data_IF_046879563320
#
_entry.id   IF_046879563320
#
_cell.length_a   1.000
_cell.length_b   1.000
_cell.length_c   1.000
_cell.angle_alpha   90.00
_cell.angle_beta   90.00
_cell.angle_gamma   90.00
#
_symmetry.space_group_name_H-M   'P 1'
#
loop_
_entity.id
_entity.type
_entity.pdbx_description
1 polymer ?
#
# COMPACT_ATOMS: atom_id res chain seq x y z
N UNK A 1 1.36 10.20 -4.70
CA UNK A 1 0.69 9.29 -4.36
C UNK A 1 -0.46 8.58 -5.51
N UNK A 2 -0.84 9.55 -6.57
CA UNK A 2 -1.52 8.92 -7.75
C UNK A 2 -0.96 8.17 -8.65
N UNK A 3 0.64 7.99 -9.33
CA UNK A 3 1.15 7.34 -9.67
C UNK A 3 1.51 6.05 -8.96
N UNK A 4 2.01 6.33 -7.44
CA UNK A 4 2.35 4.92 -6.75
C UNK A 4 1.06 3.99 -6.73
N UNK A 5 0.18 4.73 -6.87
CA UNK A 5 -1.40 3.65 -6.49
C UNK A 5 -1.72 3.18 -7.88
N UNK A 6 -1.74 3.89 -9.07
CA UNK A 6 -1.77 3.16 -10.63
C UNK A 6 -0.89 2.54 -10.71
N UNK A 7 0.89 2.39 -10.33
CA UNK A 7 1.66 1.32 -10.76
C UNK A 7 1.33 -0.12 -9.56
N UNK A 8 -0.09 0.15 -8.56
CA UNK A 8 -0.03 -0.97 -7.41
C UNK A 8 -1.55 -1.94 -7.48
N UNK A 9 -1.56 -0.82 -8.74
CA UNK A 9 -3.70 -1.43 -9.33
C UNK A 9 -3.19 -2.62 -10.80
N UNK A 10 -2.13 -3.58 -10.68
CA UNK A 10 -2.04 -4.41 -11.00
C UNK A 10 -2.38 -6.20 -11.11
N UNK A 11 -2.95 -6.35 -9.34
CA UNK A 11 -3.32 -7.76 -9.30
C UNK A 11 -4.67 -7.58 -8.20
N UNK A 12 -5.67 -8.51 -8.91
CA UNK A 12 -6.77 -8.67 -8.08
C UNK A 12 -6.71 -8.45 -6.85
N UNK A 13 -7.47 -7.72 -6.17
CA UNK A 13 -8.11 -7.52 -4.94
C UNK A 13 -6.47 -6.24 -4.18
N UNK A 14 -5.78 -6.01 -4.76
CA UNK A 14 -4.62 -5.68 -3.75
C UNK A 14 -5.00 -3.82 -3.55
N UNK A 15 -5.18 -3.05 -4.94
CA UNK A 15 -5.12 -1.94 -4.39
C UNK A 15 -6.68 -1.34 -3.62
N UNK A 16 -8.03 -2.71 -4.40
CA UNK A 16 -9.13 -2.37 -3.78
C UNK A 16 -8.99 -2.24 -2.37
N UNK A 17 -8.44 -3.38 -1.56
CA UNK A 17 -7.78 -3.85 -0.11
C UNK A 17 -7.37 -2.14 -0.04
N UNK A 18 -6.19 -2.32 -0.28
CA UNK A 18 -5.14 -0.76 0.02
C UNK A 18 -6.40 0.37 0.75
N UNK A 19 -7.48 0.63 -0.59
CA UNK A 19 -8.01 1.77 -0.80
C UNK A 19 -9.11 1.56 0.46
N UNK A 20 -9.76 0.21 0.78
CA UNK A 20 -10.67 0.05 2.11
C UNK A 20 -10.05 0.20 3.68
N UNK A 21 -8.90 -0.42 3.54
CA UNK A 21 -8.04 -0.53 4.77
C UNK A 21 -7.62 0.49 5.66
N UNK A 22 -7.02 1.86 4.22
CA UNK A 22 -6.49 2.93 4.37
C UNK A 22 -7.53 4.11 4.67
N UNK A 23 -8.16 4.07 3.89
CA UNK A 23 -9.99 5.05 3.72
C UNK A 23 -10.22 4.86 5.31
N UNK A 24 -10.65 3.15 5.68
CA UNK A 24 -11.54 3.13 6.59
C UNK A 24 -10.35 3.93 7.90
N UNK A 25 -9.18 3.60 7.85
CA UNK A 25 -8.20 3.79 8.95
C UNK A 25 -8.10 5.13 9.18
N UNK A 26 -8.39 6.18 8.17
CA UNK A 26 -8.38 7.67 8.08
C UNK A 26 -9.98 8.01 8.62
N UNK A 27 -10.87 6.90 8.47
CA UNK A 27 -12.22 7.27 9.68
C UNK A 27 -11.98 6.99 10.62
N UNK A 28 -11.42 5.98 11.05
CA UNK A 28 -11.43 5.54 12.35
C UNK A 28 -10.07 6.93 13.13
N UNK A 29 -9.37 7.21 12.77
CA UNK A 29 -8.55 8.07 12.86
C UNK A 29 -8.93 9.46 12.87
N UNK A 30 -9.99 10.13 12.35
CA UNK A 30 -10.67 11.28 12.08
C UNK A 30 -11.97 10.78 13.34
N UNK A 31 -12.37 10.25 13.51
CA UNK A 31 -13.63 9.45 14.48
C UNK A 31 -13.07 9.74 16.08
N UNK A 32 -11.66 9.58 16.17
CA UNK A 32 -10.81 9.70 17.57
C UNK A 32 -10.62 11.47 17.40
N UNK A 33 -10.51 11.48 16.28
CA UNK A 33 -10.29 13.58 16.21
C UNK A 33 -11.61 13.71 16.19
N UNK A 34 -12.96 13.35 16.58
CA UNK A 34 -14.20 14.19 17.11
C UNK A 34 -14.40 15.10 15.24
N UNK A 35 -13.90 14.63 13.75
CA UNK A 35 -13.88 14.81 12.78
C UNK A 35 -15.14 14.52 11.92
N UNK A 36 -16.26 15.14 12.28
CA UNK A 36 -17.34 13.69 11.30
C UNK A 36 -17.34 14.13 9.61
N UNK A 37 -16.95 15.56 9.34
CA UNK A 37 -16.95 15.61 7.92
C UNK A 37 -15.58 14.28 7.42
N UNK A 38 -14.68 14.21 8.21
CA UNK A 38 -13.78 13.71 7.18
C UNK A 38 -13.98 11.59 7.70
N UNK A 39 -14.84 11.46 8.72
CA UNK A 39 -15.57 10.22 8.90
C UNK A 39 -16.01 10.08 8.06
N UNK A 40 -17.00 10.56 7.56
CA UNK A 40 -18.22 10.55 6.38
C UNK A 40 -17.55 10.34 5.48
N UNK A 41 -16.33 11.38 4.64
CA UNK A 41 -15.70 11.36 3.14
C UNK A 41 -15.10 9.70 3.11
N UNK A 42 -14.06 9.56 4.27
CA UNK A 42 -13.63 7.93 4.79
C UNK A 42 -13.68 7.06 4.52
N UNK A 43 -15.08 7.07 5.31
CA UNK A 43 -15.91 5.73 5.46
C UNK A 43 -16.53 5.60 4.26
N UNK A 44 -17.45 6.54 3.60
CA UNK A 44 -17.84 6.16 2.24
C UNK A 44 -17.10 5.69 1.55
N UNK A 45 -16.00 6.30 1.21
CA UNK A 45 -14.51 5.72 0.44
C UNK A 45 -14.27 4.46 0.39
N UNK A 46 -13.73 3.77 2.06
CA UNK A 46 -14.10 2.43 2.20
C UNK A 46 -14.83 1.77 1.85
N UNK A 47 -16.27 2.18 2.22
CA UNK A 47 -17.26 0.83 1.76
C UNK A 47 -17.56 1.10 0.07
N UNK A 48 -17.01 1.96 -0.32
CA UNK A 48 -17.44 2.21 -2.22
C UNK A 48 -16.09 0.68 -2.50
N UNK A 49 -15.19 0.95 -1.86
CA UNK A 49 -13.74 0.09 -2.05
C UNK A 49 -14.06 -1.52 -1.40
N UNK A 50 -14.67 -1.41 -0.34
CA UNK A 50 -15.61 -2.81 0.07
C UNK A 50 -16.60 -3.44 -1.07
N UNK A 51 -17.35 -2.34 -1.54
CA UNK A 51 -18.22 -3.14 -2.84
C UNK A 51 -17.58 -3.45 -4.21
N UNK A 52 -16.41 -2.25 -4.34
CA UNK A 52 -15.58 -2.98 -5.49
C UNK A 52 -15.30 -3.96 -5.69
N UNK A 53 -14.42 -4.52 -3.66
CA UNK A 53 -13.80 -5.27 -3.46
C UNK A 53 -14.27 -7.14 -4.06
N UNK A 54 -15.74 -7.13 -3.57
CA UNK A 54 -16.71 -7.80 -3.40
C UNK A 54 -16.26 -8.53 -5.02
N UNK A 55 -16.26 -7.80 -6.24
CA UNK A 55 -15.83 -8.27 -7.64
C UNK A 55 -14.53 -8.00 -8.04
N UNK A 56 -13.70 -7.62 -7.72
CA UNK A 56 -12.24 -7.28 -7.66
C UNK A 56 -11.26 -8.02 -7.01
N UNK A 57 -11.87 -9.17 -6.05
CA UNK A 57 -11.24 -9.54 -5.39
C UNK A 57 -10.53 -11.26 -6.16
N UNK A 58 -9.38 -11.98 -6.35
CA UNK A 58 -9.51 -12.76 -7.22
C UNK A 58 -10.16 -14.06 -7.55
N UNK A 59 -11.25 -14.45 -8.27
CA UNK A 59 -10.39 -14.22 -9.25
C UNK A 59 -11.59 -12.76 -10.12
N UNK A 60 -10.34 -11.85 -10.31
CA UNK A 60 -11.54 -10.09 -10.55
C UNK A 60 -12.89 -10.41 -11.67
N UNK A 61 -13.98 -9.71 -11.00
CA UNK A 61 -14.35 -9.63 -12.61
C UNK A 61 -14.53 -8.44 -13.28
N UNK A 62 -14.21 -7.17 -11.87
CA UNK A 62 -14.10 -5.81 -12.67
C UNK A 62 -12.62 -5.36 -12.29
N UNK A 63 -12.07 -4.75 -13.20
CA UNK A 63 -10.51 -3.85 -12.68
C UNK A 63 -10.86 -2.66 -12.53
N UNK A 64 -10.32 -1.96 -11.70
CA UNK A 64 -10.00 -0.58 -11.29
C UNK A 64 -9.85 0.49 -11.98
N UNK A 65 -8.68 0.35 -12.76
CA UNK A 65 -7.99 0.75 -14.07
C UNK A 65 -7.71 2.50 -13.48
N UNK A 66 -7.49 3.34 -14.28
CA UNK A 66 -6.81 4.69 -14.18
C UNK A 66 -8.68 5.11 -13.32
N UNK A 67 -9.82 5.13 -14.03
CA UNK A 67 -10.42 5.83 -13.56
C UNK A 67 -11.00 5.92 -12.41
N UNK A 68 -10.44 4.39 -11.58
CA UNK A 68 -10.19 4.40 -10.25
C UNK A 68 -9.05 4.62 -9.10
N UNK A 69 -8.19 4.05 -9.65
CA UNK A 69 -6.91 4.50 -9.39
C UNK A 69 -6.67 5.53 -8.94
N UNK A 70 -6.18 6.51 -10.04
CA UNK A 70 -5.64 7.35 -9.80
C UNK A 70 -6.93 8.42 -9.31
N UNK A 71 -7.82 8.68 -9.11
CA UNK A 71 -8.46 9.51 -7.92
C UNK A 71 -8.51 9.24 -6.82
N UNK A 72 -8.40 7.83 -6.02
CA UNK A 72 -7.90 6.96 -4.99
C UNK A 72 -6.50 7.58 -4.42
N UNK A 73 -5.79 7.10 -5.56
CA UNK A 73 -4.25 7.89 -4.87
C UNK A 73 -4.21 9.82 -5.29
N UNK A 74 -4.85 10.59 -5.29
CA UNK A 74 -5.02 11.65 -5.15
C UNK A 74 -6.31 12.07 -3.74
N UNK A 75 -7.11 11.16 -3.53
CA UNK A 75 -8.09 11.56 -2.67
C UNK A 75 -6.82 10.58 -0.93
N UNK A 76 -6.45 10.03 -1.10
CA UNK A 76 -5.61 9.55 -0.26
C UNK A 76 -4.31 10.45 0.25
N UNK A 77 -3.81 11.08 -0.50
CA UNK A 77 -2.97 12.07 -0.64
C UNK A 77 -3.58 13.47 0.12
N UNK A 78 -4.96 13.86 -0.84
CA UNK A 78 -5.32 15.44 -0.07
C UNK A 78 -5.80 15.09 1.14
N UNK A 79 -6.93 13.89 1.53
CA UNK A 79 -7.53 13.89 2.71
C UNK A 79 -6.31 13.30 3.74
N UNK A 80 -5.11 12.54 3.42
CA UNK A 80 -3.91 12.77 4.20
C UNK A 80 -3.21 14.29 4.72
N UNK A 81 -3.10 14.62 3.58
CA UNK A 81 -3.18 16.30 4.09
C UNK A 81 -4.11 17.12 4.73
N UNK A 82 -5.11 17.14 4.36
CA UNK A 82 -5.83 17.82 5.18
C UNK A 82 -6.18 17.44 6.75
N UNK A 83 -5.95 16.25 6.85
CA UNK A 83 -6.08 15.52 8.48
C UNK A 83 -5.47 15.93 9.07
N UNK A 84 -4.03 16.32 8.59
CA UNK A 84 -2.79 16.87 9.35
C UNK A 84 -2.63 18.52 9.21
N UNK A 85 -3.36 18.90 8.19
CA UNK A 85 -3.38 20.66 8.34
C UNK A 85 -4.67 21.02 9.33
N UNK A 86 -5.68 19.93 9.52
CA UNK A 86 -6.62 20.45 10.90
C UNK A 86 -6.35 19.70 11.65
N UNK A 87 -5.16 18.81 12.30
CA UNK A 87 -4.50 18.16 13.24
C UNK A 87 -5.35 16.80 13.85
N UNK A 88 -6.15 16.46 12.75
CA UNK A 88 -6.39 15.14 13.00
C UNK A 88 -5.40 13.87 13.45
N UNK A 89 -4.32 14.51 12.97
CA UNK A 89 -3.35 13.22 12.66
C UNK A 89 -1.97 14.25 12.29
N UNK A 90 -0.74 13.58 12.92
CA UNK A 90 0.44 13.72 12.33
C UNK A 90 0.86 13.89 10.67
N UNK A 91 1.10 14.59 10.35
CA UNK A 91 2.18 14.55 8.47
C UNK A 91 2.39 13.43 8.41
N UNK A 92 3.24 12.40 9.24
CA UNK A 92 3.80 11.04 9.21
C UNK A 92 2.58 10.09 8.88
N UNK A 93 1.43 9.92 9.38
CA UNK A 93 0.94 9.24 9.25
C UNK A 93 0.11 8.41 8.49
N UNK A 94 -0.29 9.85 7.30
CA UNK A 94 -0.79 9.56 5.62
C UNK A 94 0.06 8.56 5.51
N UNK A 95 1.75 8.97 5.68
CA UNK A 95 2.88 8.28 4.54
C UNK A 95 2.97 6.63 5.56
N UNK A 96 2.81 6.44 6.73
CA UNK A 96 2.89 5.19 7.37
C UNK A 96 1.10 4.23 6.31
N UNK A 97 0.06 4.69 6.94
CA UNK A 97 -0.76 4.08 6.37
C UNK A 97 -0.69 3.33 5.12
N UNK A 98 -0.30 4.31 4.35
CA UNK A 98 -0.04 4.18 2.74
C UNK A 98 1.21 3.46 2.16
N UNK A 99 2.14 3.22 3.33
CA UNK A 99 3.50 2.94 3.12
C UNK A 99 3.89 1.39 2.43
N UNK A 100 2.85 0.35 2.23
CA UNK A 100 2.96 -0.55 1.42
C UNK A 100 2.85 0.03 0.00
N UNK A 101 1.71 0.79 -0.10
CA UNK A 101 2.39 0.83 -2.00
C UNK A 101 3.27 1.57 -1.77
N UNK A 102 3.53 3.17 -0.93
CA UNK A 102 4.37 3.94 -0.80
C UNK A 102 6.21 3.11 -1.12
N UNK A 103 6.14 1.88 -0.07
CA UNK A 103 7.67 1.17 -0.21
C UNK A 103 7.73 0.20 -1.62
N UNK A 104 7.08 -0.24 -1.73
CA UNK A 104 7.24 -0.94 -3.13
C UNK A 104 7.41 0.01 -4.11
N UNK A 105 6.49 0.44 -4.65
CA UNK A 105 6.80 1.36 -6.03
C UNK A 105 8.01 2.28 -5.85
N UNK A 106 8.46 3.02 -4.50
CA UNK A 106 9.94 3.95 -4.38
C UNK A 106 10.99 2.60 -4.58
N UNK A 107 10.66 1.75 -3.79
CA UNK A 107 12.15 1.36 -3.88
C UNK A 107 12.55 0.42 -5.21
N UNK A 108 11.12 -0.37 -5.64
CA UNK A 108 11.41 -0.58 -7.30
C UNK A 108 11.66 0.31 -7.99
N UNK A 109 11.10 1.76 -8.41
CA UNK A 109 11.64 2.68 -8.85
C UNK A 109 12.90 2.88 -8.57
N UNK A 110 13.38 2.98 -7.63
CA UNK A 110 14.88 3.42 -7.78
C UNK A 110 15.59 2.21 -7.31
N UNK A 111 15.73 0.95 -7.67
CA UNK A 111 16.64 0.05 -7.76
C UNK A 111 16.55 0.40 -9.42
N UNK A 112 15.53 0.41 -9.80
CA UNK A 112 15.54 0.60 -11.83
C UNK A 112 16.84 1.44 -12.14
N UNK A 113 16.10 2.87 -11.37
CA UNK A 113 17.11 4.07 -11.72
C UNK A 113 18.34 3.88 -11.47
N UNK A 114 18.90 3.15 -10.14
CA UNK A 114 20.14 2.91 -10.38
C UNK A 114 20.82 1.66 -11.21
N UNK A 115 20.03 1.07 -12.09
CA UNK A 115 20.50 0.37 -12.86
C UNK A 115 20.24 1.01 -13.89
N UNK A 116 19.78 2.46 -14.28
CA UNK A 116 19.80 2.99 -15.68
C UNK A 116 18.85 2.35 -16.45
N UNK A 117 17.61 1.56 -16.13
CA UNK A 117 16.65 1.14 -16.63
C UNK A 117 15.49 3.01 -16.79
N UNK A 118 14.53 2.52 -17.84
CA UNK A 118 14.29 3.61 -18.19
C UNK A 118 13.03 3.69 -17.36
N UNK A 119 12.71 3.96 -15.92
CA UNK A 119 12.06 4.27 -15.00
C UNK A 119 10.40 4.65 -16.09
N UNK A 120 10.25 4.78 -16.85
CA UNK A 120 8.47 5.44 -17.72
C UNK A 120 8.60 4.43 -18.57
N UNK A 121 9.16 3.29 -19.05
CA UNK A 121 8.50 1.90 -19.62
C UNK A 121 7.54 1.73 -18.92
N UNK A 122 6.89 0.65 -19.24
CA UNK A 122 6.18 -0.13 -18.73
C UNK A 122 7.26 -1.37 -18.07
N UNK A 123 6.92 -1.53 -16.61
CA UNK A 123 7.58 -2.92 -15.84
C UNK A 123 6.99 -3.56 -15.38
N UNK A 124 7.49 -5.32 -14.72
CA UNK A 124 6.70 -5.96 -14.15
C UNK A 124 7.72 -6.42 -12.83
N UNK A 125 8.41 -4.99 -12.47
CA UNK A 125 9.27 -5.34 -11.02
C UNK A 125 9.04 -5.14 -9.97
N UNK A 126 7.19 -4.45 -9.56
CA UNK A 126 7.10 -4.37 -8.46
C UNK A 126 7.27 -5.70 -7.40
N UNK A 127 7.25 -5.74 -5.96
CA UNK A 127 7.46 -7.14 -4.95
C UNK A 127 6.15 -7.67 -5.25
N UNK A 128 5.17 -7.15 -4.97
CA UNK A 128 3.65 -7.89 -5.61
C UNK A 128 3.81 -8.59 -6.85
N UNK A 129 4.51 -7.91 -8.18
CA UNK A 129 4.60 -8.77 -9.52
C UNK A 129 5.59 -9.65 -9.10
N UNK A 130 6.28 -9.50 -8.83
CA UNK A 130 7.77 -10.88 -8.11
C UNK A 130 6.94 -11.41 -7.49
N UNK A 131 6.35 -11.70 -6.30
CA UNK A 131 5.42 -12.80 -5.90
C UNK A 131 4.18 -13.58 -6.71
N UNK A 132 3.73 -13.26 -7.51
CA UNK A 132 2.69 -13.78 -8.61
C UNK A 132 3.70 -14.34 -9.50
N UNK A 133 4.81 -13.54 -9.93
CA UNK A 133 5.51 -14.43 -10.75
C UNK A 133 6.23 -15.49 -10.90
N UNK A 134 6.59 -15.46 -8.93
CA UNK A 134 6.87 -16.28 -8.42
C UNK A 134 6.20 -17.73 -7.45
N UNK A 135 5.03 -17.44 -8.31
CA UNK A 135 3.82 -18.39 -8.66
C UNK A 135 2.87 -18.38 -7.05
N UNK A 136 3.32 -17.27 -6.63
CA UNK A 136 2.16 -17.25 -5.55
C UNK A 136 0.36 -16.88 -5.40
N UNK A 137 0.42 -16.23 -6.87
CA UNK A 137 -0.75 -16.22 -7.58
C UNK A 137 -1.52 -14.91 -6.47
N UNK A 138 -2.35 -14.31 -7.38
CA UNK A 138 -3.04 -13.17 -7.02
C UNK A 138 -3.72 -13.15 -5.52
N UNK A 139 -4.79 -14.30 -5.60
CA UNK A 139 -5.11 -14.54 -4.21
C UNK A 139 -4.34 -14.55 -2.56
N UNK A 140 -3.45 -15.28 -3.05
CA UNK A 140 -2.05 -15.51 -1.89
C UNK A 140 -1.53 -13.77 -1.74
N UNK A 141 -1.27 -13.41 -2.86
CA UNK A 141 -0.02 -12.29 -2.47
C UNK A 141 -1.12 -10.92 -1.76
N UNK A 142 -2.99 -10.99 -2.34
CA UNK A 142 -3.68 -9.94 -1.87
C UNK A 142 -3.70 -10.17 -0.42
N UNK A 143 -3.96 -11.45 0.47
CA UNK A 143 -3.92 -11.79 1.24
C UNK A 143 -3.24 -11.40 2.40
N UNK A 144 -1.80 -11.65 1.92
CA UNK A 144 -0.22 -11.05 3.04
C UNK A 144 -0.43 -9.65 2.80
N UNK A 145 -0.62 -9.01 1.68
CA UNK A 145 -0.35 -7.45 1.13
C UNK A 145 -1.49 -7.19 2.43
N UNK A 146 -2.68 -7.68 3.06
CA UNK A 146 -3.92 -7.59 3.62
C UNK A 146 -3.05 -7.19 4.95
N UNK A 147 -2.73 -8.65 5.29
CA UNK A 147 -2.00 -8.65 6.73
C UNK A 147 -1.30 -7.47 6.90
N UNK A 148 -0.38 -7.34 6.13
CA UNK A 148 1.21 -6.16 6.24
C UNK A 148 0.25 -4.55 6.17
N UNK A 149 -1.23 -4.47 5.62
CA UNK A 149 -1.70 -3.32 5.77
C UNK A 149 -2.46 -2.70 6.76
N UNK A 150 -3.26 -4.13 7.25
CA UNK A 150 -3.81 -3.89 8.63
C UNK A 150 -2.97 -3.82 9.60
N UNK A 151 -1.56 -4.51 9.46
CA UNK A 151 -0.76 -4.73 10.57
C UNK A 151 0.07 -3.03 10.47
N UNK A 152 0.10 -2.25 9.56
CA UNK A 152 0.54 -1.17 9.32
C UNK A 152 -0.48 -0.16 9.88
N UNK A 153 -1.95 -0.55 9.58
CA UNK A 153 -3.36 0.33 10.09
C UNK A 153 -2.97 0.30 11.48
N UNK A 154 -3.51 -0.31 12.24
CA UNK A 154 -3.68 -0.97 13.36
C UNK A 154 -2.02 -0.29 14.84
N UNK A 155 -0.84 0.06 13.44
CA UNK A 155 0.45 0.40 14.41
C UNK A 155 0.29 2.07 14.30
N UNK A 156 -0.47 2.36 13.00
CA UNK A 156 -0.34 4.11 12.42
C UNK A 156 -1.49 4.59 13.42
N UNK A 157 -2.93 3.82 14.39
CA UNK A 157 -3.75 4.48 15.05
C UNK A 157 -3.11 4.16 16.23
N UNK A 158 -2.07 3.52 16.88
CA UNK A 158 -1.32 3.68 18.26
C UNK A 158 -0.57 4.14 17.96
N UNK A 159 0.38 4.50 17.06
CA UNK A 159 1.27 5.59 17.34
C UNK A 159 0.82 6.94 17.01
N UNK A 160 -0.06 7.28 16.89
CA UNK A 160 -0.87 8.41 16.69
C UNK A 160 -1.18 9.18 18.05
N UNK A 161 -1.13 8.50 19.19
CA UNK A 161 -1.84 8.51 20.44
C UNK A 161 -0.49 8.55 21.41
N UNK A 162 0.97 7.98 20.74
CA UNK A 162 1.90 7.64 21.83
C UNK A 162 3.00 9.05 21.65
N UNK A 163 3.84 8.64 22.49
CA UNK A 163 4.65 9.92 22.94
C UNK A 163 5.69 9.58 21.79
N UNK A 164 7.01 10.82 22.13
CA UNK A 164 7.42 11.13 20.97
C UNK A 164 8.65 9.88 20.87
N UNK A 165 9.30 9.15 21.71
CA UNK A 165 10.01 8.26 21.76
C UNK A 165 9.22 6.65 21.34
N UNK A 166 8.44 6.40 21.55
CA UNK A 166 7.34 5.24 21.06
C UNK A 166 7.06 5.35 19.80
N UNK A 167 6.76 7.04 19.20
CA UNK A 167 6.55 6.92 17.80
C UNK A 167 8.00 6.47 16.97
N UNK A 168 9.25 7.29 17.51
CA UNK A 168 10.68 7.07 16.41
C UNK A 168 10.26 5.53 16.29
N UNK A 169 10.42 4.83 17.62
CA UNK A 169 10.52 3.61 18.06
C UNK A 169 9.79 2.75 17.12
N UNK A 170 8.64 3.06 17.10
CA UNK A 170 7.62 2.49 15.99
C UNK A 170 8.01 2.32 14.77
N UNK A 171 8.08 3.89 13.96
CA UNK A 171 8.51 4.19 12.94
C UNK A 171 9.88 3.68 12.47
N UNK A 172 10.93 3.03 13.26
CA UNK A 172 11.96 2.44 13.21
C UNK A 172 11.70 1.21 12.74
N UNK A 173 10.94 1.00 13.72
CA UNK A 173 10.91 -1.18 13.58
C UNK A 173 9.88 -1.50 12.12
N UNK A 174 9.08 -0.51 11.73
CA UNK A 174 8.41 -0.35 10.48
C UNK A 174 9.90 0.02 9.08
N UNK A 175 10.66 0.76 9.41
CA UNK A 175 11.57 0.96 8.61
C UNK A 175 12.41 -0.86 8.97
N UNK A 176 13.09 -1.05 9.45
CA UNK A 176 13.36 -2.41 9.53
C UNK A 176 12.93 -3.85 9.09
N UNK A 177 11.18 -3.94 9.32
CA UNK A 177 10.58 -4.88 8.64
C UNK A 177 10.37 -4.57 7.17
N UNK A 178 10.04 -3.31 6.85
CA UNK A 178 10.21 -3.49 4.87
C UNK A 178 11.23 -3.45 4.68
N UNK A 179 12.91 -3.06 5.48
CA UNK A 179 14.27 -3.77 4.72
C UNK A 179 14.24 -5.02 4.88
N UNK A 180 13.69 -5.98 5.83
CA UNK A 180 13.61 -7.73 5.92
C UNK A 180 12.44 -7.93 4.65
N UNK A 181 11.52 -7.75 4.65
CA UNK A 181 10.77 -7.88 3.70
C UNK A 181 11.16 -8.02 2.26
N UNK A 182 11.88 -6.29 1.75
CA UNK A 182 12.41 -6.15 1.14
C UNK A 182 13.45 -7.04 0.45
N UNK A 183 14.57 -7.38 1.13
CA UNK A 183 15.64 -8.68 1.48
C UNK A 183 15.05 -10.15 1.32
N UNK A 184 14.22 -10.37 1.96
CA UNK A 184 13.31 -11.87 1.48
C UNK A 184 13.15 -11.84 0.37
N UNK A 185 12.30 -10.75 -0.55
CA UNK A 185 11.32 -11.00 -1.79
C UNK A 185 13.10 -11.26 -2.67
N UNK A 186 13.72 -10.37 -2.90
CA UNK A 186 15.19 -9.94 -3.33
C UNK A 186 16.07 -10.78 -3.51
N UNK A 187 15.93 -12.08 -2.54
CA UNK A 187 16.72 -13.08 -2.51
C UNK A 187 15.89 -13.72 -2.86
N UNK A 188 14.58 -14.59 -2.38
CA UNK A 188 13.84 -15.06 -3.44
C UNK A 188 13.93 -15.23 -5.01
N UNK A 189 13.78 -14.25 -5.01
CA UNK A 189 13.86 -13.50 -6.57
C UNK A 189 14.70 -13.79 -7.21
N UNK A 190 15.86 -13.84 -7.07
CA UNK A 190 17.25 -14.03 -7.57
C UNK A 190 17.59 -15.82 -7.69
N UNK A 191 17.12 -16.38 -6.94
CA UNK A 191 16.76 -17.87 -6.86
C UNK A 191 15.80 -18.33 -8.07
N UNK A 192 14.75 -17.66 -8.37
CA UNK A 192 13.87 -17.99 -8.92
C UNK A 192 14.91 -17.87 -10.09
N UNK A 193 15.00 -16.38 -10.56
CA UNK A 193 15.93 -16.30 -11.86
C UNK A 193 17.10 -17.43 -12.51
N UNK A 194 17.78 -17.64 -11.17
CA UNK A 194 18.26 -18.67 -11.56
C UNK A 194 18.35 -19.96 -11.74
N UNK A 195 17.33 -20.56 -11.34
CA UNK A 195 16.52 -21.98 -11.82
C UNK A 195 15.80 -22.04 -12.60
N UNK A 196 15.04 -20.86 -13.06
CA UNK A 196 14.36 -20.54 -14.49
C UNK A 196 15.90 -20.55 -15.68
N UNK A 197 16.87 -20.38 -15.11
CA UNK A 197 17.79 -20.51 -16.14
C UNK A 197 18.39 -22.05 -16.36
N UNK A 198 18.43 -21.95 -15.24
CA UNK A 198 19.18 -23.96 -15.38
C UNK A 198 18.21 -24.87 -16.27
N UNK A 199 17.06 -24.44 -16.46
CA UNK A 199 15.70 -25.44 -17.22
C UNK A 199 15.62 -24.86 -18.41
N UNK A 200 16.48 -24.03 -19.23
CA UNK A 200 16.46 -23.82 -20.67
C UNK A 200 17.96 -24.01 -21.16
#
# INVERSE_FOLDING_TARGET
MVNLYNFMDGSDGLAGGMAFIGFGTYALAAYVAHDNQTVLMSASLASAALSFLIFNFHPAKIFMGDCGSIPLGFLAASIGFYGWQHGLWAVWFPILVFSPFIVDATVTLFKRACRRENVWQAHRSHYYQHLVQMGWGHRKTAIYEYILMISVAISALILNQCQWIELVTGLSIWIVIYGIIVLLIDDRWKQFQHAATVIR
#
